data_IF_905103345968
#
_entry.id   IF_905103345968
#
_cell.length_a   1.000
_cell.length_b   1.000
_cell.length_c   1.000
_cell.angle_alpha   90.00
_cell.angle_beta   90.00
_cell.angle_gamma   90.00
#
_symmetry.space_group_name_H-M   'P 1'
#
loop_
_entity.id
_entity.type
_entity.pdbx_description
1 polymer ?
#
# COMPACT_ATOMS: atom_id res chain seq x y z
N UNK A 1 17.70 -29.46 -52.39
CA UNK A 1 17.56 -29.50 -51.14
C UNK A 1 16.78 -28.37 -50.66
N UNK A 2 15.26 -29.08 -50.48
CA UNK A 2 14.09 -27.84 -49.80
C UNK A 2 14.33 -28.75 -48.33
N UNK A 3 14.68 -27.06 -47.48
CA UNK A 3 14.69 -27.32 -46.23
C UNK A 3 12.76 -26.89 -46.01
N UNK A 4 12.89 -27.53 -44.96
CA UNK A 4 11.44 -27.69 -44.09
C UNK A 4 11.21 -26.73 -43.07
N UNK A 5 10.41 -25.48 -42.64
CA UNK A 5 10.91 -24.92 -41.20
C UNK A 5 9.65 -25.72 -40.57
N UNK A 6 9.84 -26.05 -39.54
CA UNK A 6 9.13 -27.11 -38.61
C UNK A 6 9.04 -25.99 -37.01
N UNK A 7 8.00 -25.04 -36.67
CA UNK A 7 7.99 -24.57 -35.61
C UNK A 7 7.39 -25.36 -34.31
N UNK A 8 8.09 -25.28 -33.31
CA UNK A 8 7.47 -25.68 -32.05
C UNK A 8 6.86 -24.63 -31.31
N UNK A 9 5.71 -24.71 -31.11
CA UNK A 9 5.18 -23.85 -30.06
C UNK A 9 4.84 -24.64 -28.57
N UNK A 10 5.03 -23.30 -27.74
CA UNK A 10 5.10 -23.88 -25.75
C UNK A 10 3.88 -24.55 -25.83
N UNK A 11 3.53 -25.12 -24.86
CA UNK A 11 2.22 -25.51 -24.33
C UNK A 11 1.55 -24.39 -23.09
N UNK A 12 0.71 -24.53 -22.66
CA UNK A 12 0.15 -23.60 -21.78
C UNK A 12 1.09 -23.56 -20.60
N UNK A 13 1.05 -22.34 -19.93
CA UNK A 13 2.14 -21.80 -18.88
C UNK A 13 1.79 -23.22 -17.85
N UNK A 14 2.92 -23.28 -17.05
CA UNK A 14 2.81 -24.43 -15.77
C UNK A 14 3.05 -23.47 -14.51
N UNK A 15 2.36 -23.35 -13.39
CA UNK A 15 2.64 -22.44 -12.20
C UNK A 15 4.31 -22.76 -11.78
N UNK A 16 4.08 -23.93 -11.85
CA UNK A 16 5.44 -24.44 -11.21
C UNK A 16 7.10 -24.03 -12.14
N UNK A 17 6.95 -23.64 -12.99
CA UNK A 17 8.12 -23.24 -14.16
C UNK A 17 8.08 -21.75 -14.15
N UNK A 18 6.71 -20.85 -13.92
CA UNK A 18 6.06 -19.78 -14.26
C UNK A 18 6.65 -19.49 -12.81
N UNK A 19 6.93 -17.58 -12.66
CA UNK A 19 6.54 -17.04 -11.96
C UNK A 19 6.39 -15.31 -12.22
N UNK A 20 5.42 -14.95 -11.01
CA UNK A 20 5.26 -13.20 -11.23
C UNK A 20 5.47 -12.59 -9.66
N UNK A 21 6.24 -11.26 -10.28
CA UNK A 21 6.90 -10.66 -8.68
C UNK A 21 6.65 -9.49 -9.34
N UNK A 22 7.10 -8.71 -8.33
CA UNK A 22 6.68 -7.39 -7.92
C UNK A 22 7.84 -6.67 -6.99
N UNK A 23 8.41 -5.45 -7.66
CA UNK A 23 9.87 -5.05 -6.84
C UNK A 23 9.29 -4.32 -5.62
N UNK A 24 7.90 -3.89 -5.55
CA UNK A 24 7.81 -3.27 -4.09
C UNK A 24 6.23 -3.77 -3.56
N UNK A 25 5.81 -4.27 -2.59
CA UNK A 25 4.72 -5.08 -1.71
C UNK A 25 3.54 -3.84 -1.55
N UNK A 26 3.92 -1.75 -1.62
CA UNK A 26 3.17 -1.07 -1.14
C UNK A 26 3.79 0.09 -1.94
N UNK A 27 2.63 0.95 -2.41
CA UNK A 27 2.64 2.00 -3.08
C UNK A 27 2.31 3.30 -2.86
N UNK A 28 2.47 4.31 -2.50
CA UNK A 28 1.69 5.69 -2.11
C UNK A 28 0.37 5.56 -3.53
N UNK A 29 -0.52 5.78 -2.98
CA UNK A 29 -1.99 6.14 -4.27
C UNK A 29 -1.91 7.47 -4.74
N UNK A 30 -0.70 7.89 -5.42
CA UNK A 30 -0.76 9.36 -5.59
C UNK A 30 -0.46 9.71 -7.33
N UNK A 31 -0.85 8.55 -8.04
CA UNK A 31 0.10 8.11 -9.45
C UNK A 31 1.53 8.12 -9.80
N UNK A 32 2.00 8.94 -9.28
CA UNK A 32 3.73 9.23 -9.12
C UNK A 32 4.33 7.86 -8.52
N UNK A 33 4.10 7.24 -7.28
CA UNK A 33 4.61 5.95 -7.00
C UNK A 33 4.33 4.65 -8.05
N UNK A 34 5.25 4.10 -7.89
CA UNK A 34 4.87 2.84 -9.30
C UNK A 34 5.81 1.35 -8.77
N UNK A 35 5.18 0.70 -9.18
CA UNK A 35 6.19 -0.75 -8.65
C UNK A 35 6.42 -1.44 -10.25
N UNK A 36 6.82 -2.18 -10.62
CA UNK A 36 7.08 -3.05 -11.29
C UNK A 36 6.93 -4.34 -11.15
N UNK A 37 6.13 -4.85 -12.28
CA UNK A 37 4.98 -6.58 -12.20
C UNK A 37 6.63 -7.27 -13.34
N UNK A 38 6.92 -8.23 -13.04
CA UNK A 38 7.70 -9.00 -13.49
C UNK A 38 7.50 -10.29 -13.69
N UNK A 39 6.54 -10.68 -14.74
CA UNK A 39 5.95 -11.82 -15.07
C UNK A 39 7.33 -12.93 -15.96
N UNK A 40 7.46 -14.37 -15.43
CA UNK A 40 8.06 -15.14 -16.55
C UNK A 40 7.57 -16.62 -17.08
N UNK A 41 6.86 -16.83 -18.29
CA UNK A 41 5.53 -17.63 -18.38
C UNK A 41 6.52 -19.03 -19.24
N UNK A 42 6.69 -20.15 -18.54
CA UNK A 42 6.98 -21.50 -19.07
C UNK A 42 5.97 -22.24 -19.44
N UNK A 43 5.95 -23.16 -19.65
CA UNK A 43 5.50 -24.48 -20.49
C UNK A 43 6.18 -25.49 -19.54
N UNK A 44 5.15 -26.68 -18.81
CA UNK A 44 5.40 -27.91 -18.05
C UNK A 44 6.84 -28.59 -18.37
N UNK A 45 7.42 -27.85 -19.47
CA UNK A 45 8.70 -28.54 -19.98
C UNK A 45 9.89 -27.34 -20.14
N UNK A 46 9.29 -26.29 -19.53
CA UNK A 46 10.54 -25.35 -19.36
C UNK A 46 10.90 -24.35 -20.72
N UNK A 47 10.05 -24.76 -21.47
CA UNK A 47 9.90 -23.42 -22.80
C UNK A 47 9.41 -22.46 -22.35
N UNK A 48 9.69 -21.52 -23.17
CA UNK A 48 9.24 -20.13 -23.07
C UNK A 48 8.11 -19.90 -23.23
N UNK A 49 7.31 -19.44 -23.24
CA UNK A 49 5.82 -18.88 -23.84
C UNK A 49 6.51 -17.22 -24.56
N UNK A 50 6.22 -16.87 -25.56
CA UNK A 50 6.72 -16.28 -26.21
C UNK A 50 5.86 -14.92 -27.22
N UNK A 51 4.43 -14.93 -26.44
CA UNK A 51 3.41 -14.66 -27.34
C UNK A 51 4.10 -13.16 -27.45
N UNK A 52 3.51 -12.27 -28.26
CA UNK A 52 3.61 -10.57 -28.42
C UNK A 52 2.51 -9.86 -27.85
N UNK A 53 1.53 -10.54 -27.95
CA UNK A 53 0.17 -9.58 -27.54
C UNK A 53 -0.88 -10.54 -26.34
N UNK A 54 -1.77 -10.28 -25.93
CA UNK A 54 -2.52 -10.51 -25.44
C UNK A 54 -2.41 -10.92 -24.26
N UNK A 55 -1.02 -10.11 -23.45
CA UNK A 55 -1.03 -10.18 -22.50
C UNK A 55 -1.60 -9.29 -21.33
N UNK A 56 -2.16 -9.64 -20.00
CA UNK A 56 -2.86 -8.63 -19.27
C UNK A 56 -2.78 -9.07 -18.60
N UNK A 57 -2.57 -7.91 -16.96
CA UNK A 57 -2.55 -8.08 -15.65
C UNK A 57 -4.28 -7.43 -15.24
N UNK A 58 -4.90 -8.54 -14.39
CA UNK A 58 -5.96 -8.25 -14.20
C UNK A 58 -6.21 -8.10 -12.37
N UNK A 59 -7.33 -7.71 -11.76
CA UNK A 59 -7.37 -7.25 -10.39
C UNK A 59 -8.36 -8.57 -10.51
N UNK A 60 -8.26 -9.28 -8.91
CA UNK A 60 -8.99 -10.31 -8.53
C UNK A 60 -9.06 -9.94 -6.96
N UNK A 61 -10.88 -10.24 -6.51
CA UNK A 61 -11.46 -10.08 -5.41
C UNK A 61 -11.70 -8.67 -5.39
N UNK A 62 -11.45 -7.99 -4.18
CA UNK A 62 -12.13 -6.52 -4.07
C UNK A 62 -10.73 -5.53 -4.91
N UNK A 63 -11.35 -4.89 -5.60
CA UNK A 63 -10.82 -4.01 -6.79
C UNK A 63 -10.83 -2.77 -5.71
N UNK A 64 -9.34 -2.00 -6.15
CA UNK A 64 -8.77 -0.83 -5.57
C UNK A 64 -8.96 -0.32 -6.71
N UNK A 65 -9.80 0.62 -6.38
CA UNK A 65 -10.32 1.87 -7.47
C UNK A 65 -9.35 2.94 -8.33
N UNK A 66 -9.38 3.31 -9.51
CA UNK A 66 -8.53 3.90 -10.00
C UNK A 66 -7.12 3.20 -10.17
N UNK A 67 -6.66 2.56 -9.88
CA UNK A 67 -5.59 1.36 -10.34
C UNK A 67 -5.69 1.42 -11.84
N UNK A 68 -4.01 1.72 -12.34
CA UNK A 68 -3.90 2.00 -13.87
C UNK A 68 -2.45 0.95 -13.87
N UNK A 69 -2.60 -0.10 -15.06
CA UNK A 69 -1.45 -0.83 -15.56
C UNK A 69 -1.24 -0.46 -16.66
N UNK A 70 0.27 -0.02 -17.00
CA UNK A 70 0.79 -0.13 -18.06
C UNK A 70 0.46 -0.98 -19.36
N UNK A 71 0.93 -0.23 -20.61
CA UNK A 71 0.95 -1.46 -21.53
C UNK A 71 2.05 -2.23 -21.14
N UNK A 72 1.91 -3.93 -21.30
CA UNK A 72 2.86 -4.49 -20.97
C UNK A 72 3.90 -4.27 -22.31
N UNK A 73 5.18 -4.58 -21.75
CA UNK A 73 6.63 -4.91 -22.27
C UNK A 73 6.88 -5.97 -22.91
N UNK A 74 6.63 -6.68 -24.34
CA UNK A 74 7.22 -7.55 -24.81
C UNK A 74 8.39 -7.82 -25.20
N UNK A 75 9.48 -6.77 -25.56
CA UNK A 75 10.39 -6.64 -25.50
C UNK A 75 11.73 -8.24 -25.33
N UNK A 76 11.28 -9.22 -24.40
CA UNK A 76 12.42 -10.27 -24.07
C UNK A 76 11.01 -11.24 -23.94
N UNK A 77 9.99 -11.12 -24.58
CA UNK A 77 9.50 -12.45 -24.71
C UNK A 77 9.62 -13.52 -24.97
N UNK A 78 11.04 -13.61 -26.14
CA UNK A 78 11.81 -14.58 -26.87
C UNK A 78 12.15 -15.66 -25.21
N UNK A 79 12.19 -15.22 -23.81
CA UNK A 79 12.63 -15.70 -22.27
C UNK A 79 11.49 -15.95 -21.86
N UNK A 80 10.25 -15.87 -22.35
CA UNK A 80 8.89 -15.81 -21.62
C UNK A 80 8.52 -14.32 -21.08
N UNK A 81 9.39 -13.49 -20.82
CA UNK A 81 9.68 -12.27 -20.02
C UNK A 81 8.51 -11.37 -20.42
N UNK A 82 7.64 -10.99 -19.33
CA UNK A 82 6.55 -9.78 -19.73
C UNK A 82 6.98 -8.59 -18.79
N UNK A 83 6.73 -7.24 -18.49
CA UNK A 83 6.82 -6.45 -17.63
C UNK A 83 5.62 -5.47 -17.82
N UNK A 84 5.45 -4.93 -16.93
CA UNK A 84 4.27 -3.74 -17.04
C UNK A 84 4.55 -3.00 -15.30
N UNK A 85 3.86 -1.82 -14.91
CA UNK A 85 3.53 -0.78 -14.56
C UNK A 85 2.80 -0.55 -13.45
N UNK A 86 2.44 -0.67 -12.27
CA UNK A 86 1.56 -0.39 -11.67
C UNK A 86 1.43 1.07 -11.24
N UNK A 87 0.63 1.71 -11.19
CA UNK A 87 0.20 3.32 -10.24
C UNK A 87 -1.37 3.16 -9.88
N UNK A 88 -1.49 3.99 -9.25
CA UNK A 88 -3.18 4.56 -8.59
C UNK A 88 -2.99 5.46 -7.55
N UNK A 89 -4.63 6.39 -7.71
CA UNK A 89 -4.75 6.92 -6.63
C UNK A 89 -5.56 6.26 -5.40
N UNK A 90 -6.03 4.97 -5.35
CA UNK A 90 -7.14 3.96 -4.94
C UNK A 90 -5.98 3.80 -3.37
N UNK A 91 -7.21 3.24 -2.57
CA UNK A 91 -6.37 2.76 -1.46
C UNK A 91 -7.02 1.16 -1.06
N UNK A 92 -6.14 0.64 -0.49
CA UNK A 92 -6.44 -1.25 -0.48
C UNK A 92 -5.28 -1.97 -1.29
N UNK A 93 -5.66 -3.40 -0.40
CA UNK A 93 -4.37 -4.83 -1.11
C UNK A 93 -5.31 -4.90 -2.96
N UNK A 94 -4.60 -4.23 -3.79
CA UNK A 94 -5.20 -5.17 -5.29
C UNK A 94 -3.96 -6.42 -5.31
N UNK A 95 -5.10 -7.52 -5.56
CA UNK A 95 -4.70 -8.82 -5.86
C UNK A 95 -4.26 -8.76 -7.43
N UNK A 96 -3.24 -9.11 -8.36
CA UNK A 96 -2.89 -9.14 -9.31
C UNK A 96 -2.81 -10.61 -9.82
N UNK A 97 -3.63 -10.83 -10.94
CA UNK A 97 -3.53 -12.14 -11.66
C UNK A 97 -2.97 -12.16 -13.15
N UNK A 98 -2.06 -13.08 -13.84
CA UNK A 98 -2.09 -12.63 -15.35
C UNK A 98 -2.57 -13.56 -15.86
N UNK A 99 -3.49 -13.12 -17.26
CA UNK A 99 -4.46 -13.48 -17.94
C UNK A 99 -3.24 -13.66 -19.56
N UNK A 100 -3.68 -14.35 -19.96
CA UNK A 100 -2.65 -14.37 -21.92
C UNK A 100 -4.02 -14.89 -22.83
N UNK A 101 -3.96 -14.38 -23.59
CA UNK A 101 -5.52 -14.42 -24.47
C UNK A 101 -6.43 -14.80 -23.97
N UNK A 102 -7.26 -14.00 -22.84
CA UNK A 102 -8.24 -14.42 -22.35
C UNK A 102 -8.56 -15.44 -21.27
N UNK A 103 -7.03 -16.03 -20.70
CA UNK A 103 -6.93 -17.32 -20.17
C UNK A 103 -6.36 -16.57 -18.78
N UNK A 104 -6.56 -17.27 -17.61
CA UNK A 104 -6.30 -17.01 -16.54
C UNK A 104 -4.96 -18.08 -16.53
N UNK A 105 -3.64 -17.38 -15.65
CA UNK A 105 -2.61 -18.04 -15.49
C UNK A 105 -2.81 -18.47 -13.63
N UNK A 106 -3.32 -19.62 -14.04
CA UNK A 106 -3.91 -20.42 -12.83
C UNK A 106 -2.81 -20.31 -11.82
N UNK A 107 -2.54 -20.43 -10.35
CA UNK A 107 -1.40 -20.17 -9.61
C UNK A 107 -0.08 -19.45 -9.94
N UNK A 108 -0.63 -18.45 -10.74
CA UNK A 108 0.40 -17.14 -10.34
C UNK A 108 -0.69 -15.88 -9.81
N UNK A 109 -0.10 -15.06 -8.89
CA UNK A 109 -0.79 -14.01 -8.42
C UNK A 109 0.24 -13.33 -7.31
N UNK A 110 0.20 -11.87 -7.46
CA UNK A 110 1.19 -11.09 -6.47
C UNK A 110 0.04 -9.95 -5.98
N UNK A 111 0.54 -9.76 -4.87
CA UNK A 111 -0.24 -8.24 -3.88
C UNK A 111 1.03 -7.08 -4.01
N UNK A 112 -0.06 -6.21 -4.22
CA UNK A 112 0.81 -4.72 -3.94
C UNK A 112 -0.66 -3.80 -3.12
N UNK A 113 -0.09 -3.29 -1.43
CA UNK A 113 -1.47 -2.40 -0.98
C UNK A 113 -0.88 -0.85 -1.43
N UNK A 114 -1.96 -0.36 -1.93
CA UNK A 114 -2.33 0.91 -1.79
C UNK A 114 -2.29 1.97 -0.95
N UNK A 115 -1.56 2.67 -0.11
CA UNK A 115 -1.31 3.74 1.38
C UNK A 115 -1.79 4.99 0.46
N UNK A 116 -2.53 5.71 1.51
CA UNK A 116 -3.09 6.90 0.94
C UNK A 116 -1.94 7.71 0.53
N UNK A 117 -2.12 8.83 -0.71
CA UNK A 117 -1.72 9.88 -0.90
C UNK A 117 -1.43 11.00 0.10
N UNK A 118 -2.39 11.13 0.82
CA UNK A 118 -2.76 12.13 1.55
C UNK A 118 -2.16 12.05 3.58
N UNK A 119 -1.91 12.90 4.22
CA UNK A 119 -2.45 12.37 5.51
C UNK A 119 -3.23 13.41 6.06
N UNK A 120 -3.99 12.64 6.80
CA UNK A 120 -5.49 12.67 7.27
C UNK A 120 -5.53 13.42 8.55
N UNK A 121 -6.24 13.97 9.25
CA UNK A 121 -6.39 14.59 10.53
C UNK A 121 -6.87 13.82 11.14
N UNK A 122 -6.78 13.85 12.28
CA UNK A 122 -7.05 13.01 13.39
C UNK A 122 -8.42 13.78 13.70
N UNK A 123 -9.62 13.85 13.58
CA UNK A 123 -11.05 14.57 14.15
C UNK A 123 -11.86 13.84 15.34
N UNK A 124 -11.05 12.97 15.39
CA UNK A 124 -12.45 11.79 17.23
C UNK A 124 -11.80 12.54 18.27
N UNK A 125 -11.58 11.44 19.60
CA UNK A 125 -11.14 12.18 20.61
C UNK A 125 -9.84 11.64 21.02
N UNK A 126 -10.08 11.98 22.26
CA UNK A 126 -9.27 12.08 23.02
C UNK A 126 -9.66 11.18 25.03
N UNK A 127 -9.14 10.09 25.12
CA UNK A 127 -9.83 10.12 26.65
C UNK A 127 -8.54 10.10 27.47
N UNK A 128 -9.68 11.39 28.40
CA UNK A 128 -8.02 12.09 29.82
C UNK A 128 -8.89 12.00 30.84
N UNK A 129 -8.52 11.28 32.40
CA UNK A 129 -9.24 11.20 33.26
C UNK A 129 -10.53 10.83 33.59
N UNK A 130 -11.17 9.92 32.73
CA UNK A 130 -12.76 9.74 32.39
C UNK A 130 -13.44 10.71 31.91
N UNK A 131 -12.54 11.66 31.18
CA UNK A 131 -13.32 12.39 29.43
C UNK A 131 -12.82 12.23 28.46
N UNK A 132 -13.69 12.68 27.54
CA UNK A 132 -13.39 13.03 25.78
C UNK A 132 -13.56 13.82 25.75
N UNK A 133 -12.22 14.25 24.73
CA UNK A 133 -12.31 15.74 24.65
C UNK A 133 -11.59 15.48 23.22
N UNK A 134 -11.92 16.68 22.14
CA UNK A 134 -11.70 16.76 21.17
C UNK A 134 -10.03 16.71 20.79
N UNK A 135 -9.60 16.06 19.89
CA UNK A 135 -8.24 15.46 19.73
C UNK A 135 -7.82 16.69 18.95
N UNK A 136 -8.52 17.22 17.78
CA UNK A 136 -8.31 18.91 17.48
C UNK A 136 -8.01 19.81 18.07
N UNK A 137 -8.35 20.03 19.24
CA UNK A 137 -8.18 21.11 20.04
C UNK A 137 -7.09 20.99 21.56
N UNK A 138 -7.14 19.34 21.39
CA UNK A 138 -6.75 19.08 22.92
C UNK A 138 -5.01 18.59 22.99
N UNK A 139 -4.10 18.64 23.14
CA UNK A 139 -4.01 19.32 24.59
C UNK A 139 -3.76 20.81 24.42
N UNK A 140 -4.12 22.14 25.26
CA UNK A 140 -3.69 23.23 24.97
C UNK A 140 -2.75 23.72 26.65
N UNK A 141 -2.67 22.55 27.40
CA UNK A 141 -1.32 22.82 28.33
C UNK A 141 -1.05 21.33 28.85
N UNK A 142 0.41 21.07 29.17
CA UNK A 142 0.82 19.86 29.82
C UNK A 142 1.43 20.32 30.95
N UNK A 143 2.13 18.73 31.64
CA UNK A 143 2.83 18.94 32.97
C UNK A 143 3.79 17.69 32.59
N UNK A 144 5.09 17.48 32.99
CA UNK A 144 5.73 16.20 32.85
C UNK A 144 4.84 15.28 33.54
N UNK A 145 4.67 13.86 32.64
CA UNK A 145 4.06 12.63 33.34
C UNK A 145 2.52 12.95 33.06
N UNK A 146 1.82 13.87 32.66
CA UNK A 146 0.57 13.66 31.81
C UNK A 146 0.83 13.04 30.90
N UNK A 147 -0.70 12.43 30.86
CA UNK A 147 -0.78 11.67 29.48
C UNK A 147 -2.30 11.42 29.35
N UNK A 148 -2.78 10.97 27.97
CA UNK A 148 -3.99 10.80 27.09
C UNK A 148 -3.73 9.69 26.24
N UNK A 149 -5.13 9.22 26.03
CA UNK A 149 -5.20 8.01 25.19
C UNK A 149 -5.98 8.82 23.69
N UNK A 150 -5.26 8.61 22.78
CA UNK A 150 -6.31 8.42 21.08
C UNK A 150 -6.55 7.44 21.44
N UNK A 151 -7.98 7.89 21.13
CA UNK A 151 -9.99 7.37 20.75
C UNK A 151 -9.71 6.65 19.52
N UNK A 152 -10.59 5.36 19.41
CA UNK A 152 -10.38 4.68 18.07
C UNK A 152 -11.27 5.32 16.46
N UNK A 153 -11.91 6.58 16.96
CA UNK A 153 -12.38 7.61 16.45
C UNK A 153 -11.68 8.33 15.72
N UNK A 154 -10.71 8.27 16.09
CA UNK A 154 -9.36 9.18 15.18
C UNK A 154 -8.94 8.18 13.66
N UNK A 155 -9.29 7.11 13.66
CA UNK A 155 -9.08 6.20 12.82
C UNK A 155 -9.83 6.09 11.56
N UNK A 156 -9.48 5.31 10.68
CA UNK A 156 -10.35 4.65 9.71
C UNK A 156 -11.13 3.71 10.44
N UNK A 157 -13.13 4.02 9.73
CA UNK A 157 -13.92 3.40 10.11
C UNK A 157 -13.58 1.68 10.17
N UNK A 158 -13.89 1.46 11.55
CA UNK A 158 -13.39 -0.47 12.03
C UNK A 158 -11.63 -0.64 12.18
N UNK A 159 -11.19 0.47 12.18
CA UNK A 159 -9.79 0.74 12.70
C UNK A 159 -9.59 0.82 14.11
N UNK A 160 -8.55 0.30 15.03
CA UNK A 160 -8.02 0.74 16.03
C UNK A 160 -6.39 1.09 15.97
N UNK A 161 -6.04 1.89 17.25
CA UNK A 161 -4.74 2.17 17.38
C UNK A 161 -4.00 0.79 17.17
N UNK A 162 -3.97 -0.81 17.22
CA UNK A 162 -3.25 -1.43 16.95
C UNK A 162 -3.11 -2.01 15.54
N UNK A 163 -4.12 -1.13 14.66
CA UNK A 163 -3.55 -1.06 13.67
C UNK A 163 -2.45 0.33 12.82
N UNK A 164 -2.29 0.80 13.52
CA UNK A 164 -1.01 1.85 13.29
C UNK A 164 0.41 1.76 14.34
N UNK A 165 1.01 2.36 13.22
CA UNK A 165 2.25 2.07 13.95
C UNK A 165 2.50 3.85 14.05
N UNK A 166 2.53 4.47 15.84
CA UNK A 166 2.77 5.71 16.32
C UNK A 166 3.94 6.34 16.22
N UNK A 167 4.49 7.42 15.62
CA UNK A 167 5.39 8.46 16.57
C UNK A 167 5.07 9.94 16.52
N UNK A 168 5.91 10.50 17.24
CA UNK A 168 5.96 12.00 17.92
C UNK A 168 6.70 12.66 17.06
N UNK A 169 7.23 14.01 16.65
CA UNK A 169 7.73 14.75 16.34
C UNK A 169 8.76 15.42 17.65
N UNK A 170 8.36 15.48 18.61
CA UNK A 170 9.15 16.01 19.30
C UNK A 170 9.18 15.32 20.51
N UNK A 171 10.88 15.24 20.97
CA UNK A 171 11.36 13.82 21.68
C UNK A 171 11.26 14.09 22.90
N UNK A 172 10.49 15.05 24.13
CA UNK A 172 9.70 15.26 24.83
C UNK A 172 8.22 14.97 25.01
N UNK A 173 7.84 14.33 24.38
CA UNK A 173 6.38 13.66 23.96
C UNK A 173 6.65 11.95 23.22
N UNK A 174 6.17 11.23 24.49
CA UNK A 174 5.97 9.98 23.23
C UNK A 174 4.94 9.50 23.52
N UNK A 175 4.78 8.48 22.56
CA UNK A 175 3.92 7.53 22.06
C UNK A 175 3.95 6.43 21.63
N UNK A 176 2.84 5.37 22.45
CA UNK A 176 3.27 3.47 22.36
C UNK A 176 2.22 3.29 21.60
N UNK A 177 2.52 1.77 21.50
CA UNK A 177 1.82 1.09 20.42
C UNK A 177 0.10 0.94 20.68
N UNK A 178 -0.30 1.87 21.61
CA UNK A 178 -1.68 1.52 21.95
C UNK A 178 -2.65 2.89 22.12
N UNK A 179 -1.20 3.47 21.24
CA UNK A 179 -1.76 5.30 20.85
C UNK A 179 -1.99 6.30 22.76
N UNK A 180 -1.26 5.79 23.61
CA UNK A 180 -1.42 6.41 24.58
C UNK A 180 -0.06 7.17 24.50
N UNK A 181 -0.47 8.93 24.69
CA UNK A 181 0.58 9.88 24.61
C UNK A 181 0.84 10.51 25.92
N UNK A 182 2.12 10.64 25.90
CA UNK A 182 2.66 11.11 27.28
C UNK A 182 3.57 12.07 27.53
N UNK A 183 3.48 12.97 28.20
CA UNK A 183 4.77 14.38 28.16
C UNK A 183 5.98 13.93 29.50
N UNK A 184 6.73 13.64 28.85
CA UNK A 184 7.94 13.05 29.36
C UNK A 184 8.87 13.82 30.10
N UNK A 185 8.87 15.54 29.40
CA UNK A 185 10.08 16.37 29.74
C UNK A 185 9.10 17.71 29.51
N UNK A 186 9.36 18.77 30.23
CA UNK A 186 8.71 20.40 29.78
C UNK A 186 8.56 20.12 28.26
N UNK A 187 8.04 20.66 27.75
CA UNK A 187 8.06 21.60 26.37
C UNK A 187 8.96 22.48 25.76
N UNK A 188 8.84 22.67 24.53
CA UNK A 188 9.55 23.94 23.47
C UNK A 188 8.76 25.00 23.73
N UNK A 189 7.61 24.72 23.71
CA UNK A 189 6.62 25.61 22.92
C UNK A 189 6.45 25.53 21.57
N UNK A 190 6.99 24.25 20.55
CA UNK A 190 6.41 24.10 19.69
C UNK A 190 5.64 23.03 19.38
N UNK A 191 4.56 23.44 17.94
CA UNK A 191 3.67 22.30 18.41
C UNK A 191 4.38 20.95 17.84
N UNK A 192 3.46 20.04 18.68
CA UNK A 192 4.04 18.89 18.59
C UNK A 192 2.85 17.68 17.68
N UNK A 193 3.45 17.10 16.73
CA UNK A 193 2.69 15.98 15.92
C UNK A 193 2.26 15.03 16.31
N UNK A 194 1.39 14.06 16.46
CA UNK A 194 1.64 12.69 16.41
C UNK A 194 0.95 12.37 15.21
N UNK A 195 1.86 11.18 14.65
CA UNK A 195 1.80 10.32 13.42
C UNK A 195 1.53 9.13 13.44
N UNK A 196 0.56 8.53 12.96
CA UNK A 196 -0.01 7.40 12.88
C UNK A 196 -0.51 6.93 11.21
N UNK A 197 1.28 6.02 11.08
CA UNK A 197 1.10 5.09 9.32
C UNK A 197 0.59 4.11 9.90
N UNK A 198 -0.57 3.60 8.81
CA UNK A 198 -0.90 1.98 9.16
C UNK A 198 -0.33 1.02 8.89
N UNK A 199 -0.18 0.04 9.63
CA UNK A 199 0.40 -1.02 9.24
C UNK A 199 0.42 -1.78 8.28
N UNK A 200 -0.95 -1.73 7.62
CA UNK A 200 -1.35 -2.26 6.34
C UNK A 200 -2.39 -1.16 5.96
N UNK A 201 -2.45 -0.88 4.60
CA UNK A 201 -3.22 -0.32 3.57
C UNK A 201 -3.86 1.12 4.06
N UNK A 202 -4.55 2.24 3.51
CA UNK A 202 -5.04 3.31 3.73
C UNK A 202 -4.50 4.58 3.98
N UNK A 203 -4.78 5.13 4.80
CA UNK A 203 -4.36 6.66 5.41
C UNK A 203 -3.52 6.81 6.69
N UNK A 204 -2.67 7.53 6.40
CA UNK A 204 -1.56 7.74 7.48
C UNK A 204 -2.53 9.14 8.31
N UNK A 205 -2.58 9.00 9.80
CA UNK A 205 -3.47 9.80 10.41
C UNK A 205 -2.46 10.67 10.81
N UNK A 206 -2.78 11.63 11.33
CA UNK A 206 -2.14 12.84 12.00
C UNK A 206 -2.94 13.89 12.80
N UNK A 207 -2.05 14.54 14.14
CA UNK A 207 -3.06 15.58 14.67
C UNK A 207 -2.80 16.83 13.66
N UNK A 208 -3.45 17.77 13.95
CA UNK A 208 -3.49 18.65 13.15
C UNK A 208 -2.69 20.11 14.13
N UNK A 209 -2.03 20.99 13.26
CA UNK A 209 -1.70 22.21 14.23
C UNK A 209 -2.85 22.85 14.01
N UNK A 210 -2.35 23.68 15.60
CA UNK A 210 -3.41 24.57 15.61
C UNK A 210 -3.70 25.61 14.42
N UNK A 211 -2.70 26.06 13.54
CA UNK A 211 -2.71 27.06 12.98
C UNK A 211 -3.00 26.50 11.17
N UNK A 212 -3.21 25.80 11.35
CA UNK A 212 -3.18 24.81 9.81
C UNK A 212 -5.35 25.03 9.81
N UNK A 213 -5.50 25.86 10.45
CA UNK A 213 -7.00 26.36 9.98
C UNK A 213 -7.37 27.42 8.89
N UNK A 214 -7.39 27.30 7.87
CA UNK A 214 -8.04 27.65 6.69
C UNK A 214 -9.37 28.22 7.16
N UNK A 215 -9.52 29.08 7.00
CA UNK A 215 -11.20 29.59 7.62
C UNK A 215 -12.21 29.43 6.14
#
# INVERSE_FOLDING_TARGET
>A
MQTVDISLVAGPADASQSILKNNQSSLKGDFTDSAELHLVLHDISGNPIKDSEGMEFVQSGTNVPYMKISAIDYSQNINGDYKATVTGDGEGIATLIPVLNGVHQAGLSTTIEFISAETRPMTGTVSVNSANLPTASFPSQGFTGAYYQLNNDNFAPGKTAADYSFSSSASWVGVDATGKVTFKNDGDSNTVIITAPPRSGGAIYQTVPPESRSV
#
